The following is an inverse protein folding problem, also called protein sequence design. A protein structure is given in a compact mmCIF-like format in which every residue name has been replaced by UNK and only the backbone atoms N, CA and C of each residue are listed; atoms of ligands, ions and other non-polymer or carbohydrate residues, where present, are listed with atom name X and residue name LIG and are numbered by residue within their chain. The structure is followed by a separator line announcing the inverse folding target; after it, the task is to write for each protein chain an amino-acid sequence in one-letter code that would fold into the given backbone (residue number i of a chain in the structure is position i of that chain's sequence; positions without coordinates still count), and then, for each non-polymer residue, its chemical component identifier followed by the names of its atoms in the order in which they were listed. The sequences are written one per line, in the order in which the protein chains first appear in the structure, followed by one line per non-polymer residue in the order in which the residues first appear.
data_IF_836696484843
#
_entry.id   IF_836696484843
#
_cell.length_a   1.000
_cell.length_b   1.000
_cell.length_c   1.000
_cell.angle_alpha   90.00
_cell.angle_beta   90.00
_cell.angle_gamma   90.00
#
_symmetry.space_group_name_H-M   'P 1'
#
loop_
_entity.id
_entity.type
_entity.pdbx_description
1 polymer ?
#
# COMPACT_ATOMS: atom_id res chain seq x y z
N UNK A 1 -63.42 5.65 -19.46
CA UNK A 1 -62.01 5.56 -20.05
C UNK A 1 -61.09 5.05 -18.62
N UNK A 2 -60.59 3.60 -19.24
CA UNK A 2 -60.10 3.07 -17.68
C UNK A 2 -58.41 3.79 -17.73
N UNK A 3 -58.11 3.97 -16.05
CA UNK A 3 -56.94 4.52 -15.78
C UNK A 3 -55.71 3.24 -16.31
N UNK A 4 -55.06 3.75 -17.19
CA UNK A 4 -54.31 2.73 -17.49
C UNK A 4 -53.12 2.87 -15.85
N UNK A 5 -53.15 1.47 -15.17
CA UNK A 5 -52.76 1.40 -13.81
C UNK A 5 -50.90 1.03 -14.62
N UNK A 6 -50.19 2.35 -14.20
CA UNK A 6 -48.58 2.26 -14.48
C UNK A 6 -48.17 1.18 -13.51
N UNK A 7 -47.60 0.20 -13.94
CA UNK A 7 -46.83 -0.61 -13.06
C UNK A 7 -45.94 -0.09 -12.52
N UNK A 8 -45.45 0.36 -11.27
CA UNK A 8 -44.35 0.72 -11.07
C UNK A 8 -42.93 0.02 -10.84
N UNK A 9 -42.15 0.09 -11.72
CA UNK A 9 -40.66 -0.69 -11.34
C UNK A 9 -40.92 -1.07 -9.83
N UNK A 10 -40.39 -2.77 -9.54
CA UNK A 10 -40.10 -2.40 -8.11
C UNK A 10 -38.51 -1.65 -7.85
N UNK A 11 -37.88 -1.88 -8.68
CA UNK A 11 -36.21 -1.31 -8.71
C UNK A 11 -36.18 -0.43 -9.84
N UNK A 12 -35.54 0.71 -9.29
CA UNK A 12 -34.92 1.53 -9.67
C UNK A 12 -33.44 1.04 -10.91
N UNK A 13 -33.03 1.34 -11.99
CA UNK A 13 -31.61 0.97 -12.28
C UNK A 13 -30.62 2.33 -12.54
N UNK A 14 -29.38 1.77 -11.63
CA UNK A 14 -28.38 2.90 -11.78
C UNK A 14 -27.20 2.53 -13.03
N UNK A 15 -26.93 3.22 -13.67
CA UNK A 15 -25.81 2.68 -14.61
C UNK A 15 -24.88 3.90 -14.80
N UNK A 16 -24.95 5.18 -14.30
CA UNK A 16 -24.39 5.95 -14.14
C UNK A 16 -24.06 7.27 -12.82
N UNK A 17 -22.61 7.51 -13.11
CA UNK A 17 -22.74 8.58 -11.90
C UNK A 17 -23.59 9.51 -11.13
N UNK A 18 -24.61 10.43 -12.32
CA UNK A 18 -25.07 11.32 -12.01
C UNK A 18 -26.48 10.62 -11.40
N UNK A 19 -26.93 8.92 -12.32
CA UNK A 19 -28.14 8.48 -11.86
C UNK A 19 -27.60 8.17 -10.14
N UNK A 20 -26.72 7.51 -9.80
CA UNK A 20 -26.03 7.29 -8.30
C UNK A 20 -26.18 8.68 -7.01
N UNK A 21 -25.99 9.42 -7.75
CA UNK A 21 -25.98 11.12 -7.05
C UNK A 21 -27.51 10.86 -6.61
N UNK A 22 -28.18 11.23 -7.97
CA UNK A 22 -29.52 11.80 -7.83
C UNK A 22 -30.58 10.70 -7.17
N UNK A 23 -30.17 9.11 -7.39
CA UNK A 23 -30.96 7.90 -6.16
C UNK A 23 -30.59 8.33 -4.62
N UNK A 24 -29.28 8.98 -4.39
CA UNK A 24 -28.90 8.95 -3.01
C UNK A 24 -29.41 9.87 -2.31
N UNK A 25 -29.64 11.31 -2.81
CA UNK A 25 -30.58 12.39 -2.37
C UNK A 25 -32.03 12.28 -1.75
N UNK A 26 -32.73 10.89 -2.33
CA UNK A 26 -33.73 10.91 -2.00
C UNK A 26 -34.01 10.24 -0.11
N UNK A 27 -35.07 11.02 0.07
CA UNK A 27 -35.60 10.40 1.60
C UNK A 27 -36.21 8.68 1.29
N UNK A 28 -35.72 8.38 2.53
CA UNK A 28 -36.01 7.16 3.18
C UNK A 28 -34.80 6.59 3.05
N UNK A 29 -35.05 4.74 3.50
CA UNK A 29 -33.89 3.87 2.91
C UNK A 29 -34.20 3.48 1.69
N UNK A 30 -33.13 3.02 0.90
CA UNK A 30 -32.42 2.71 0.08
C UNK A 30 -31.51 1.53 -0.31
N UNK A 31 -31.98 0.24 -0.46
CA UNK A 31 -31.31 -1.00 -0.67
C UNK A 31 -31.13 -1.14 -1.98
N UNK A 32 -29.44 -0.78 -2.36
CA UNK A 32 -29.55 -1.01 -3.93
C UNK A 32 -28.31 -2.58 -3.97
N UNK A 33 -28.87 -3.20 -5.02
CA UNK A 33 -27.96 -4.35 -5.53
C UNK A 33 -27.13 -4.23 -6.46
N UNK A 34 -25.79 -3.98 -5.92
CA UNK A 34 -24.70 -4.12 -6.99
C UNK A 34 -24.79 -5.16 -7.56
N UNK A 35 -24.59 -4.66 -9.25
CA UNK A 35 -24.13 -5.88 -9.80
C UNK A 35 -23.04 -5.46 -11.18
N UNK A 36 -22.60 -6.44 -11.58
CA UNK A 36 -21.47 -5.93 -12.93
C UNK A 36 -22.18 -6.45 -14.33
N UNK A 37 -21.84 -5.86 -15.33
CA UNK A 37 -22.47 -5.90 -16.62
C UNK A 37 -22.70 -7.46 -17.48
N UNK A 38 -21.79 -7.79 -16.59
CA UNK A 38 -21.15 -9.33 -16.81
C UNK A 38 -22.55 -10.74 -16.15
N UNK A 39 -22.72 -9.91 -14.96
CA UNK A 39 -23.30 -10.63 -13.83
C UNK A 39 -24.76 -10.55 -14.05
N UNK A 40 -25.57 -9.38 -14.51
CA UNK A 40 -26.60 -8.84 -13.74
C UNK A 40 -26.96 -8.74 -12.50
N UNK A 41 -28.41 -7.89 -12.42
CA UNK A 41 -28.71 -7.94 -10.83
C UNK A 41 -28.97 -9.25 -10.11
N UNK A 42 -29.51 -9.03 -8.71
CA UNK A 42 -29.68 -10.78 -8.22
C UNK A 42 -31.06 -11.16 -8.85
N UNK A 43 -31.35 -11.34 -9.62
CA UNK A 43 -32.42 -12.07 -9.69
C UNK A 43 -33.38 -13.23 -8.52
N UNK A 44 -32.61 -13.94 -7.79
CA UNK A 44 -33.09 -14.18 -6.35
C UNK A 44 -33.67 -13.83 -5.62
N UNK A 45 -33.12 -12.30 -4.88
CA UNK A 45 -33.73 -11.22 -4.30
C UNK A 45 -35.23 -10.48 -4.65
N UNK A 46 -34.85 -10.24 -6.32
CA UNK A 46 -36.29 -9.69 -6.53
C UNK A 46 -37.80 -10.07 -5.89
N UNK A 47 -38.08 -11.68 -5.94
CA UNK A 47 -38.84 -11.77 -5.21
C UNK A 47 -39.07 -11.58 -3.77
N UNK A 48 -38.06 -11.92 -3.15
CA UNK A 48 -37.84 -11.35 -1.61
C UNK A 48 -38.30 -9.95 -1.25
N UNK A 49 -37.61 -8.95 -2.01
CA UNK A 49 -38.21 -7.59 -2.49
C UNK A 49 -39.61 -7.57 -2.63
N UNK A 50 -39.77 -7.99 -3.54
CA UNK A 50 -41.10 -7.45 -3.70
C UNK A 50 -42.41 -8.13 -2.50
N UNK A 51 -41.75 -9.40 -2.08
CA UNK A 51 -43.02 -9.87 -0.80
C UNK A 51 -42.67 -8.37 0.39
N UNK A 52 -41.36 -8.19 0.54
CA UNK A 52 -41.47 -7.45 1.41
C UNK A 52 -41.65 -5.54 1.28
N UNK A 53 -42.01 -5.60 0.21
CA UNK A 53 -42.50 -4.21 -0.35
C UNK A 53 -44.09 -4.27 0.15
N UNK A 54 -44.90 -5.31 -0.24
CA UNK A 54 -46.17 -5.76 -0.36
C UNK A 54 -46.44 -5.81 1.33
N UNK A 55 -45.41 -6.41 1.71
CA UNK A 55 -46.19 -6.67 3.86
C UNK A 55 -45.70 -5.45 4.20
N UNK A 56 -44.67 -4.45 4.26
CA UNK A 56 -44.40 -3.20 4.70
C UNK A 56 -45.59 -2.27 4.29
N UNK A 57 -45.37 -1.99 2.91
CA UNK A 57 -46.56 -0.68 2.09
C UNK A 57 -45.97 0.17 3.05
N UNK A 58 -44.71 0.74 2.74
CA UNK A 58 -43.46 1.70 3.05
C UNK A 58 -43.26 2.95 2.37
N UNK A 59 -43.69 4.14 1.86
CA UNK A 59 -43.02 5.07 1.40
C UNK A 59 -41.39 5.66 1.92
N UNK A 60 -40.90 5.24 2.70
CA UNK A 60 -39.15 5.61 3.09
C UNK A 60 -38.30 4.09 1.97
N UNK A 61 -39.07 3.08 2.03
CA UNK A 61 -38.78 1.99 1.58
C UNK A 61 -38.55 1.84 0.11
N UNK A 62 -36.81 1.83 -0.24
CA UNK A 62 -36.89 1.81 -2.09
C UNK A 62 -35.69 0.81 -2.21
N UNK A 63 -36.00 0.40 -3.62
CA UNK A 63 -34.93 -0.48 -3.71
C UNK A 63 -34.81 -0.59 -5.56
N UNK A 64 -33.17 -0.35 -5.31
CA UNK A 64 -32.29 0.06 -6.79
C UNK A 64 -31.49 -0.98 -7.14
N UNK A 65 -31.23 -1.36 -8.24
CA UNK A 65 -30.01 -2.15 -8.66
C UNK A 65 -29.11 -1.28 -9.58
N UNK A 66 -27.84 -0.81 -9.26
CA UNK A 66 -26.60 -0.49 -9.94
C UNK A 66 -25.63 -1.58 -10.49
N UNK A 67 -25.46 -0.65 -11.57
CA UNK A 67 -23.90 -1.82 -12.38
C UNK A 67 -23.06 -0.61 -12.27
N UNK A 68 -22.12 -1.38 -11.63
CA UNK A 68 -20.92 -0.83 -10.43
C UNK A 68 -19.87 -0.35 -11.58
N UNK A 69 -19.94 -0.87 -13.09
CA UNK A 69 -19.06 -0.41 -14.09
C UNK A 69 -19.11 0.98 -14.66
N UNK A 70 -20.31 1.72 -14.80
CA UNK A 70 -20.64 2.88 -15.42
C UNK A 70 -20.39 4.10 -13.96
N UNK A 71 -20.84 3.13 -12.56
CA UNK A 71 -20.32 4.22 -11.97
C UNK A 71 -19.32 4.09 -10.78
N UNK A 72 -18.86 5.25 -10.89
CA UNK A 72 -17.54 5.72 -10.53
C UNK A 72 -17.13 5.26 -8.87
N UNK A 73 -18.24 5.70 -8.04
CA UNK A 73 -18.42 5.78 -6.18
C UNK A 73 -18.53 3.74 -6.32
N UNK A 74 -18.34 2.87 -7.20
CA UNK A 74 -18.87 2.06 -7.13
C UNK A 74 -17.28 1.00 -7.22
N UNK A 75 -16.35 1.86 -7.53
CA UNK A 75 -15.48 1.01 -8.08
C UNK A 75 -14.29 -0.06 -6.96
N UNK A 76 -14.60 0.43 -5.60
CA UNK A 76 -14.41 -0.27 -4.32
C UNK A 76 -15.23 -2.09 -4.41
N UNK A 77 -16.20 -2.13 -5.30
CA UNK A 77 -17.02 -3.34 -4.97
C UNK A 77 -17.28 -4.28 -6.48
N UNK A 78 -16.28 -3.39 -7.27
CA UNK A 78 -15.84 -4.28 -8.79
C UNK A 78 -15.15 -5.49 -8.62
N UNK A 79 -15.32 -6.56 -9.56
CA UNK A 79 -14.55 -8.00 -9.85
C UNK A 79 -15.09 -8.77 -8.84
N UNK A 80 -16.56 -8.64 -8.43
CA UNK A 80 -16.90 -9.56 -7.48
C UNK A 80 -18.16 -10.53 -8.00
N UNK A 81 -18.48 -11.50 -8.35
CA UNK A 81 -19.75 -12.47 -8.54
C UNK A 81 -20.48 -12.51 -7.46
N UNK A 82 -20.46 -12.15 -6.16
CA UNK A 82 -21.05 -12.38 -5.18
C UNK A 82 -22.17 -11.03 -4.97
N UNK A 83 -23.65 -11.52 -4.76
CA UNK A 83 -24.23 -10.26 -4.30
C UNK A 83 -24.29 -9.50 -3.47
N UNK A 84 -24.19 -7.99 -3.43
CA UNK A 84 -24.32 -7.00 -2.37
C UNK A 84 -24.82 -5.55 -2.55
N UNK A 85 -26.07 -5.72 -1.49
CA UNK A 85 -26.89 -5.20 -0.95
C UNK A 85 -26.30 -3.37 -0.11
N UNK A 86 -26.02 -2.91 -0.67
CA UNK A 86 -26.11 -1.81 0.11
C UNK A 86 -27.09 -1.12 0.73
N UNK A 87 -27.12 -0.44 1.86
CA UNK A 87 -28.22 0.74 2.55
C UNK A 87 -27.78 2.05 2.57
N UNK A 88 -28.52 2.34 1.83
CA UNK A 88 -28.46 4.33 1.98
C UNK A 88 -29.59 4.78 2.93
N UNK A 89 -29.51 5.72 3.93
CA UNK A 89 -30.35 6.71 4.54
C UNK A 89 -29.67 8.13 3.86
N UNK A 90 -30.41 8.75 3.39
CA UNK A 90 -30.11 10.25 3.02
C UNK A 90 -28.95 10.18 3.31
N UNK A 91 -28.38 9.64 2.08
CA UNK A 91 -27.39 9.28 1.00
C UNK A 91 -26.04 8.73 1.71
N UNK A 92 -26.16 8.28 3.15
CA UNK A 92 -24.96 7.80 4.23
C UNK A 92 -25.62 6.14 4.09
N UNK A 93 -23.86 5.29 3.68
CA UNK A 93 -24.16 4.03 3.73
C UNK A 93 -24.38 3.59 5.44
N UNK A 94 -25.71 3.28 4.98
CA UNK A 94 -26.18 2.63 7.08
C UNK A 94 -26.08 0.67 7.43
N UNK A 95 -26.03 0.21 6.15
CA UNK A 95 -25.70 -1.25 6.17
C UNK A 95 -24.86 -1.95 4.88
N UNK A 96 -24.27 -2.81 5.03
CA UNK A 96 -23.95 -3.78 3.86
C UNK A 96 -24.06 -4.99 3.82
N UNK A 97 -24.87 -5.83 3.13
CA UNK A 97 -25.49 -7.39 3.43
C UNK A 97 -24.89 -7.80 1.44
N UNK A 98 -23.68 -9.07 1.75
CA UNK A 98 -22.53 -9.87 1.01
C UNK A 98 -23.60 -11.02 0.80
N UNK A 99 -23.73 -11.55 -0.58
CA UNK A 99 -24.81 -12.65 -0.64
C UNK A 99 -26.29 -12.69 -0.12
N UNK A 100 -26.73 -13.61 -0.81
CA UNK A 100 -28.34 -13.95 -0.91
C UNK A 100 -28.71 -14.64 0.15
N UNK A 101 -28.66 -14.15 1.60
CA UNK A 101 -29.13 -14.67 2.53
C UNK A 101 -30.55 -13.89 2.93
N UNK A 102 -31.63 -14.49 2.49
CA UNK A 102 -32.93 -13.60 3.24
C UNK A 102 -33.27 -13.23 4.67
N UNK A 103 -33.22 -14.33 5.31
CA UNK A 103 -33.16 -13.75 6.94
C UNK A 103 -32.65 -13.00 7.27
N UNK A 104 -31.29 -13.07 7.08
CA UNK A 104 -30.30 -11.73 6.82
C UNK A 104 -30.54 -10.39 6.58
N UNK A 105 -31.04 -10.26 5.20
CA UNK A 105 -31.88 -9.26 4.23
C UNK A 105 -32.69 -8.56 4.70
N UNK A 106 -33.84 -9.72 4.96
CA UNK A 106 -35.17 -8.93 5.50
C UNK A 106 -34.93 -8.54 7.07
N UNK A 107 -34.26 -9.43 8.16
CA UNK A 107 -33.94 -8.65 9.38
C UNK A 107 -33.44 -7.33 9.48
N UNK A 108 -32.19 -7.24 8.35
CA UNK A 108 -31.55 -5.74 7.97
C UNK A 108 -32.41 -4.80 7.38
N UNK A 109 -33.09 -5.12 6.63
CA UNK A 109 -33.90 -4.32 5.93
C UNK A 109 -35.52 -3.72 7.20
N UNK A 110 -35.43 -4.30 8.20
CA UNK A 110 -36.66 -4.25 8.72
C UNK A 110 -36.25 -3.53 10.34
N UNK A 111 -34.67 -3.52 10.47
CA UNK A 111 -34.04 -2.95 11.47
C UNK A 111 -33.72 -1.37 11.23
N UNK A 112 -33.30 -1.68 9.68
CA UNK A 112 -32.84 0.09 9.21
C UNK A 112 -33.59 0.33 8.81
N UNK A 113 -34.88 0.24 8.49
CA UNK A 113 -36.16 0.80 8.39
C UNK A 113 -36.64 1.30 9.58
N UNK A 114 -36.62 0.94 10.69
CA UNK A 114 -37.22 1.64 11.73
C UNK A 114 -36.33 2.35 11.99
N UNK A 115 -34.57 1.94 12.11
CA UNK A 115 -33.88 3.45 12.54
C UNK A 115 -34.14 4.68 11.59
N UNK A 116 -34.40 4.15 10.28
CA UNK A 116 -34.76 5.51 9.24
C UNK A 116 -36.13 6.29 9.74
N UNK A 117 -36.86 5.84 10.31
CA UNK A 117 -38.36 6.03 10.83
C UNK A 117 -37.80 6.92 12.00
N UNK A 118 -36.94 6.73 12.91
CA UNK A 118 -36.33 6.93 14.22
C UNK A 118 -35.57 8.03 13.76
N UNK A 119 -34.83 8.62 12.65
CA UNK A 119 -34.14 9.72 12.35
C UNK A 119 -34.85 10.46 11.85
N UNK A 120 -35.86 10.21 11.11
CA UNK A 120 -37.19 11.11 10.53
C UNK A 120 -38.17 11.69 11.81
N UNK A 121 -38.16 11.28 12.67
CA UNK A 121 -38.80 11.93 13.64
C UNK A 121 -37.83 12.57 14.54
N UNK A 122 -36.61 12.50 14.20
CA UNK A 122 -35.34 13.65 14.96
C UNK A 122 -34.71 13.03 16.26
N UNK A 123 -35.71 11.72 16.38
CA UNK A 123 -35.02 10.95 17.63
C UNK A 123 -33.40 10.42 17.55
N UNK A 124 -33.10 9.80 17.10
CA UNK A 124 -31.96 9.23 16.74
C UNK A 124 -31.30 10.23 15.50
N UNK A 125 -29.97 10.10 15.72
CA UNK A 125 -28.98 10.55 14.53
C UNK A 125 -28.40 9.46 13.28
N UNK A 126 -28.40 9.98 12.62
CA UNK A 126 -28.48 8.76 11.09
C UNK A 126 -26.28 8.28 11.29
N UNK A 127 -26.20 6.94 11.91
CA UNK A 127 -24.55 6.77 11.70
C UNK A 127 -24.42 5.96 10.24
N UNK A 128 -23.27 6.76 9.34
CA UNK A 128 -22.78 6.33 8.38
C UNK A 128 -21.96 5.27 9.17
N UNK A 129 -21.74 3.85 8.34
CA UNK A 129 -20.68 2.57 8.17
C UNK A 129 -20.01 3.07 7.45
N UNK A 130 -18.10 2.41 7.68
CA UNK A 130 -17.32 2.10 6.44
C UNK A 130 -17.81 0.45 6.61
N UNK A 131 -17.51 0.03 4.74
CA UNK A 131 -18.34 -1.06 4.91
C UNK A 131 -17.05 -1.84 5.40
N UNK A 132 -17.35 -3.19 6.46
CA UNK A 132 -16.48 -3.74 6.99
C UNK A 132 -15.56 -4.73 6.30
N UNK A 133 -16.10 -4.94 4.97
CA UNK A 133 -15.30 -5.99 4.14
C UNK A 133 -14.60 -5.51 3.07
N UNK A 134 -14.77 -4.36 3.20
CA UNK A 134 -13.70 -3.15 2.46
C UNK A 134 -12.46 -2.69 3.50
N UNK A 135 -12.87 -2.21 4.20
CA UNK A 135 -12.09 -1.77 5.69
C UNK A 135 -11.02 -2.91 5.69
N UNK A 136 -11.49 -3.98 6.06
CA UNK A 136 -10.60 -5.02 6.50
C UNK A 136 -9.64 -5.87 5.48
N UNK A 137 -10.09 -5.13 3.98
CA UNK A 137 -9.09 -5.74 2.33
C UNK A 137 -8.08 -4.55 2.47
N UNK A 138 -8.41 -3.58 2.90
CA UNK A 138 -7.27 -1.66 2.80
C UNK A 138 -6.80 -2.54 4.03
N UNK A 139 -6.87 -2.67 4.95
CA UNK A 139 -5.98 -3.29 6.43
C UNK A 139 -5.06 -4.25 5.93
N UNK A 140 -5.85 -5.33 5.55
CA UNK A 140 -4.64 -6.58 4.67
C UNK A 140 -3.70 -5.64 3.49
N UNK A 141 -4.11 -5.33 2.75
CA UNK A 141 -3.31 -4.50 1.45
C UNK A 141 -1.78 -3.71 2.02
N UNK A 142 -2.52 -3.14 3.12
CA UNK A 142 -1.29 -2.00 3.56
C UNK A 142 -0.66 -2.49 4.69
N UNK A 143 -1.14 -4.10 5.71
CA UNK A 143 -0.13 -4.43 6.32
C UNK A 143 0.80 -5.38 5.49
N UNK A 144 0.52 -5.74 3.92
CA UNK A 144 1.12 -6.77 3.19
C UNK A 144 2.04 -5.84 2.41
N UNK A 145 1.90 -4.20 2.40
CA UNK A 145 2.52 -3.12 2.09
C UNK A 145 3.83 -2.92 2.90
N UNK A 146 3.61 -2.41 4.25
CA UNK A 146 4.35 -2.26 5.43
C UNK A 146 5.37 -3.92 5.30
N UNK A 147 4.57 -4.79 5.36
CA UNK A 147 5.71 -5.91 5.20
C UNK A 147 6.83 -5.76 4.08
N UNK A 148 6.47 -5.93 2.87
CA UNK A 148 7.22 -5.58 1.71
C UNK A 148 8.11 -4.62 2.02
N UNK A 149 8.25 -3.75 2.29
CA UNK A 149 9.14 -2.33 2.64
C UNK A 149 9.88 -2.68 4.06
N UNK A 150 9.54 -3.80 4.77
CA UNK A 150 10.38 -4.30 6.14
C UNK A 150 11.45 -5.07 5.64
N UNK A 151 10.49 -6.01 4.98
CA UNK A 151 11.43 -6.95 4.01
C UNK A 151 12.54 -6.24 3.12
N UNK A 152 12.18 -5.43 2.24
CA UNK A 152 13.37 -4.39 1.58
C UNK A 152 13.84 -4.07 2.28
N UNK A 153 14.27 -2.89 3.58
CA UNK A 153 14.82 -2.89 4.32
C UNK A 153 16.08 -3.66 4.80
N UNK A 154 15.19 -4.40 4.97
CA UNK A 154 15.92 -5.55 5.45
C UNK A 154 17.19 -6.41 4.84
N UNK A 155 16.78 -6.08 3.71
CA UNK A 155 17.72 -6.64 1.89
C UNK A 155 18.27 -5.33 1.57
N UNK A 156 18.59 -4.54 2.35
CA UNK A 156 19.93 -3.68 2.17
C UNK A 156 20.76 -4.22 2.61
N UNK A 157 21.97 -4.20 1.91
CA UNK A 157 23.12 -4.41 2.38
C UNK A 157 23.70 -2.97 2.68
N UNK A 158 24.73 -3.18 4.27
CA UNK A 158 24.83 -2.10 4.61
C UNK A 158 26.94 -2.61 5.21
N UNK A 159 27.64 -1.56 4.30
CA UNK A 159 28.81 -1.75 4.23
C UNK A 159 29.41 -0.35 4.54
N UNK A 160 30.80 -0.72 5.08
CA UNK A 160 31.76 0.61 5.27
C UNK A 160 32.73 0.69 4.27
N UNK A 161 32.84 1.48 3.61
CA UNK A 161 34.45 1.36 2.60
C UNK A 161 35.18 2.68 3.26
N UNK A 162 36.51 2.57 2.91
CA UNK A 162 37.76 3.06 4.04
C UNK A 162 38.46 3.60 2.37
N UNK A 163 38.38 4.79 2.47
CA UNK A 163 39.49 5.44 1.43
C UNK A 163 40.55 5.95 1.48
N UNK A 164 42.21 5.28 1.45
CA UNK A 164 43.10 5.47 2.30
C UNK A 164 43.90 6.95 2.18
N UNK A 165 44.26 7.33 2.62
CA UNK A 165 45.47 8.80 3.26
C UNK A 165 45.48 9.32 1.73
N UNK A 166 45.96 8.73 0.77
CA UNK A 166 46.39 8.61 -0.44
C UNK A 166 45.75 9.17 -1.41
N UNK A 167 44.37 8.23 -1.28
CA UNK A 167 43.36 9.23 -2.41
C UNK A 167 42.63 10.15 -1.62
N UNK A 168 42.59 10.56 -0.52
CA UNK A 168 42.45 11.94 0.04
C UNK A 168 43.46 13.16 -0.55
N UNK A 169 45.02 12.76 -0.40
CA UNK A 169 45.52 13.83 -0.26
C UNK A 169 45.65 13.74 -2.08
N UNK A 170 45.43 12.95 -2.98
CA UNK A 170 45.38 13.19 -4.39
C UNK A 170 44.22 13.64 -4.81
N UNK A 171 43.21 14.37 -4.18
CA UNK A 171 41.99 14.93 -4.40
C UNK A 171 40.87 14.07 -5.22
N UNK A 172 40.66 12.56 -5.22
CA UNK A 172 40.68 11.87 -6.15
C UNK A 172 39.10 11.34 -5.36
N UNK A 173 38.76 11.77 -4.16
CA UNK A 173 37.46 11.12 -3.55
C UNK A 173 36.31 11.18 -4.12
N UNK A 174 35.81 12.34 -5.32
CA UNK A 174 34.82 12.95 -5.39
C UNK A 174 34.50 12.48 -6.72
N UNK A 175 35.67 11.27 -7.61
CA UNK A 175 35.52 10.68 -8.33
C UNK A 175 35.54 9.31 -8.11
N UNK A 176 35.80 8.60 -7.02
CA UNK A 176 35.56 7.42 -6.35
C UNK A 176 33.94 7.20 -6.30
N UNK A 177 33.26 8.40 -5.35
CA UNK A 177 32.02 8.27 -4.82
C UNK A 177 31.36 8.41 -6.13
N UNK A 178 31.63 9.17 -7.17
CA UNK A 178 30.62 9.16 -8.66
C UNK A 178 30.38 7.90 -9.46
N UNK A 179 31.71 6.92 -9.08
CA UNK A 179 32.09 5.65 -9.64
C UNK A 179 30.93 4.76 -8.10
N UNK A 180 30.73 5.30 -7.46
CA UNK A 180 30.21 4.36 -6.40
C UNK A 180 28.11 4.69 -6.54
N UNK A 181 28.61 5.89 -6.74
CA UNK A 181 26.75 6.60 -7.28
C UNK A 181 25.97 5.65 -8.53
N UNK A 182 27.16 5.72 -9.47
CA UNK A 182 26.60 5.23 -10.74
C UNK A 182 26.68 3.73 -11.14
N UNK A 183 26.84 2.92 -9.85
CA UNK A 183 27.40 1.58 -9.34
C UNK A 183 25.78 1.00 -8.35
N UNK A 184 25.13 2.46 -8.34
CA UNK A 184 23.95 2.29 -7.56
C UNK A 184 24.24 2.07 -5.66
N UNK A 185 25.39 2.33 -5.34
CA UNK A 185 25.68 2.42 -4.34
C UNK A 185 25.10 3.79 -3.77
N UNK A 186 24.48 3.81 -2.76
CA UNK A 186 24.10 4.99 -1.69
C UNK A 186 25.16 5.12 -0.64
N UNK A 187 25.14 6.59 -0.32
CA UNK A 187 26.17 6.97 0.38
C UNK A 187 25.60 7.59 1.66
N UNK A 188 25.00 7.25 2.79
CA UNK A 188 24.60 7.50 3.95
C UNK A 188 24.89 8.53 4.45
N UNK A 189 26.64 8.36 4.79
CA UNK A 189 27.51 8.73 5.92
C UNK A 189 28.61 8.92 5.54
N UNK A 190 29.58 10.33 5.29
CA UNK A 190 31.10 10.30 5.09
C UNK A 190 31.66 10.98 5.73
N UNK A 191 32.34 10.65 6.76
CA UNK A 191 33.29 11.07 7.40
C UNK A 191 34.76 11.11 7.64
N UNK A 192 35.35 12.28 7.33
CA UNK A 192 37.66 12.48 7.54
C UNK A 192 37.49 11.52 9.17
N UNK A 193 38.39 10.66 9.11
CA UNK A 193 38.84 10.13 10.12
C UNK A 193 40.78 9.96 10.34
N UNK A 194 41.23 10.24 11.12
CA UNK A 194 42.44 10.24 11.51
C UNK A 194 42.86 9.19 12.05
N UNK A 195 43.38 7.73 11.48
CA UNK A 195 43.06 6.47 12.37
C UNK A 195 44.45 6.89 12.89
N UNK A 196 44.23 6.32 14.48
CA UNK A 196 45.42 5.97 15.45
C UNK A 196 45.93 4.54 15.12
N UNK A 197 47.20 3.99 15.85
CA UNK A 197 47.91 3.46 15.33
C UNK A 197 46.77 2.08 16.07
N UNK A 198 46.57 1.86 16.95
CA UNK A 198 45.48 0.87 17.59
C UNK A 198 44.55 0.38 16.72
N UNK A 199 43.80 1.91 16.40
CA UNK A 199 42.37 1.65 15.33
C UNK A 199 43.00 1.18 14.08
N UNK A 200 43.94 1.34 13.45
CA UNK A 200 44.56 0.33 11.93
C UNK A 200 44.86 -0.95 13.17
N UNK A 201 45.75 -0.92 13.37
CA UNK A 201 46.09 -2.56 13.91
C UNK A 201 44.61 -3.35 13.64
N UNK A 202 43.37 -2.76 14.81
CA UNK A 202 42.64 -3.56 14.69
C UNK A 202 41.81 -3.86 13.60
N UNK A 203 41.96 -2.87 12.87
CA UNK A 203 40.95 -2.58 11.63
C UNK A 203 41.22 -4.07 10.22
N UNK A 204 42.95 -4.18 10.36
CA UNK A 204 43.63 -5.26 9.97
C UNK A 204 44.29 -6.08 10.33
N UNK A 205 43.92 -6.77 11.82
CA UNK A 205 43.91 -7.74 12.83
C UNK A 205 43.84 -8.64 11.95
N UNK A 206 43.63 -9.31 10.85
CA UNK A 206 43.25 -10.15 10.16
C UNK A 206 45.20 -10.17 9.18
N UNK A 207 45.50 -9.32 9.04
CA UNK A 207 46.64 -9.50 8.38
C UNK A 207 48.27 -9.28 9.35
N UNK A 208 47.56 -9.41 10.55
CA UNK A 208 48.58 -8.99 11.55
C UNK A 208 50.03 -10.56 11.38
N UNK A 209 49.78 -11.52 10.78
CA UNK A 209 51.49 -12.59 10.12
C UNK A 209 51.52 -12.13 9.11
N UNK A 210 51.17 -11.04 8.07
CA UNK A 210 52.03 -10.73 7.35
C UNK A 210 53.00 -9.67 7.39
N UNK A 211 54.07 -9.95 5.79
CA UNK A 211 55.42 -9.34 6.32
C UNK A 211 55.02 -7.72 6.51
N UNK A 212 54.33 -7.19 5.44
CA UNK A 212 53.93 -5.68 5.34
C UNK A 212 52.90 -5.19 6.19
N UNK A 213 52.60 -5.97 7.25
CA UNK A 213 51.41 -5.48 8.40
C UNK A 213 51.78 -4.04 9.01
N UNK A 214 53.06 -3.89 9.45
CA UNK A 214 53.48 -2.80 10.11
C UNK A 214 53.80 -1.52 8.68
N UNK A 215 53.77 -1.75 7.89
CA UNK A 215 53.98 -0.86 6.83
C UNK A 215 52.46 -0.22 6.41
N UNK A 216 51.36 -1.69 6.33
CA UNK A 216 50.34 -1.37 6.48
C UNK A 216 49.76 0.37 7.31
N UNK A 217 50.52 -0.47 8.35
CA UNK A 217 49.27 0.22 9.78
C UNK A 217 50.21 1.98 9.71
N UNK A 218 51.32 1.83 9.25
CA UNK A 218 51.90 3.17 9.52
C UNK A 218 51.55 3.83 8.45
N UNK A 219 51.08 3.54 7.33
CA UNK A 219 50.84 4.34 6.12
C UNK A 219 49.43 4.77 6.43
N UNK A 220 48.17 3.82 7.26
CA UNK A 220 47.02 4.31 7.67
C UNK A 220 47.03 5.24 8.37
N UNK A 221 47.76 5.44 9.11
CA UNK A 221 48.10 6.52 10.61
C UNK A 221 48.99 7.61 9.81
N UNK A 222 49.61 7.83 8.64
CA UNK A 222 49.85 8.95 8.33
C UNK A 222 49.40 10.38 7.43
N UNK A 223 47.85 10.01 7.33
CA UNK A 223 47.02 11.12 7.37
C UNK A 223 45.74 10.69 7.05
N UNK A 224 44.93 11.66 7.16
CA UNK A 224 42.86 11.37 7.31
C UNK A 224 42.76 10.55 6.23
N UNK A 225 41.76 9.20 6.71
CA UNK A 225 40.72 8.51 5.46
C UNK A 225 39.22 9.16 5.48
N UNK A 226 38.92 8.89 4.53
CA UNK A 226 37.83 8.75 4.26
C UNK A 226 36.96 7.86 4.21
N UNK A 227 36.22 8.12 5.56
CA UNK A 227 35.14 6.51 5.98
C UNK A 227 33.82 7.02 5.40
N UNK A 228 32.91 5.57 4.50
CA UNK A 228 31.54 6.15 3.42
C UNK A 228 30.94 5.04 4.78
N UNK A 229 30.24 5.22 4.97
CA UNK A 229 28.75 4.02 5.09
C UNK A 229 27.70 4.15 3.80
N UNK A 230 27.86 3.20 2.72
CA UNK A 230 27.56 2.69 1.72
C UNK A 230 26.24 1.78 2.31
N UNK A 231 25.27 2.19 0.81
CA UNK A 231 24.19 1.04 1.24
C UNK A 231 23.84 0.53 -0.02
N UNK A 232 23.17 -0.83 -0.68
CA UNK A 232 22.47 -1.15 -1.93
C UNK A 232 21.69 -2.10 -1.51
N UNK A 233 20.69 -2.16 -2.35
CA UNK A 233 19.98 -3.23 -2.04
C UNK A 233 20.32 -4.63 -1.99
N UNK A 234 19.29 -5.58 -2.56
CA UNK A 234 19.72 -6.68 -2.66
C UNK A 234 21.22 -7.55 -3.24
N UNK A 235 21.27 -6.66 -3.55
CA UNK A 235 22.90 -6.75 -4.79
C UNK A 235 24.14 -7.19 -4.08
N UNK A 236 25.36 -7.94 -3.95
CA UNK A 236 26.34 -7.91 -2.72
C UNK A 236 27.28 -6.38 -3.31
N UNK A 237 26.86 -5.73 -2.13
CA UNK A 237 27.90 -4.46 -1.83
C UNK A 237 29.17 -4.46 -2.07
N UNK A 238 29.61 -5.70 -1.27
CA UNK A 238 30.66 -6.20 -1.01
C UNK A 238 31.76 -6.52 -2.41
N UNK A 239 30.96 -6.99 -3.14
CA UNK A 239 31.23 -7.57 -4.48
C UNK A 239 31.38 -6.73 -5.29
N UNK A 240 30.42 -6.11 -5.78
CA UNK A 240 30.60 -4.39 -6.69
C UNK A 240 31.71 -3.92 -6.14
N UNK A 241 32.25 -3.56 -4.87
CA UNK A 241 32.96 -2.54 -4.65
C UNK A 241 34.57 -3.19 -4.82
N UNK A 242 34.63 -4.68 -4.35
CA UNK A 242 35.69 -5.12 -4.29
C UNK A 242 35.84 -5.21 -6.51
N UNK A 243 35.19 -5.33 -6.73
CA UNK A 243 34.90 -5.17 -8.80
C UNK A 243 35.72 -3.68 -8.74
N UNK A 244 34.97 -2.78 -8.20
CA UNK A 244 35.83 -1.48 -8.35
C UNK A 244 37.09 -0.92 -7.87
N UNK A 245 36.98 -1.73 -6.39
CA UNK A 245 39.17 -1.85 -6.40
C UNK A 245 39.52 -2.45 -6.76
N UNK A 246 39.12 -3.36 -7.77
CA UNK A 246 40.07 -4.15 -8.60
C UNK A 246 41.30 -5.38 -7.64
N UNK A 247 41.66 -6.37 -8.57
CA UNK A 247 42.24 -7.13 -7.92
C UNK A 247 43.17 -6.63 -6.53
N UNK A 248 43.79 -7.70 -5.43
CA UNK A 248 44.65 -7.21 -4.31
C UNK A 248 46.18 -7.05 -5.22
N UNK A 249 46.72 -6.13 -6.30
CA UNK A 249 47.97 -6.39 -6.43
C UNK A 249 48.74 -5.85 -5.48
N UNK A 250 49.45 -6.66 -4.75
CA UNK A 250 50.63 -6.04 -4.02
C UNK A 250 52.30 -6.85 -4.98
N UNK A 251 52.76 -5.67 -5.62
CA UNK A 251 53.74 -6.81 -6.65
C UNK A 251 54.60 -6.18 -5.32
N UNK A 252 54.97 -7.99 -5.13
CA UNK A 252 56.30 -7.93 -3.98
C UNK A 252 57.87 -8.04 -4.80
N UNK A 253 58.27 -6.26 -5.03
CA UNK A 253 59.32 -5.88 -5.64
C UNK A 253 58.98 -5.39 -7.09
N UNK A 254 59.74 -4.79 -7.81
CA UNK A 254 61.16 -3.77 -7.79
C UNK A 254 60.08 -2.19 -8.56
N UNK A 255 60.85 -1.57 -7.65
CA UNK A 255 60.76 -0.02 -8.49
C UNK A 255 60.13 0.73 -9.12
N UNK A 256 59.79 1.53 -7.23
CA UNK A 256 59.04 3.02 -7.39
C UNK A 256 59.30 3.64 -6.57
N UNK A 257 60.86 4.44 -6.95
CA UNK A 257 60.90 5.25 -5.41
C UNK A 257 59.80 6.25 -6.03
N UNK A 258 59.29 6.83 -4.84
CA UNK A 258 58.58 8.44 -4.35
C UNK A 258 59.21 8.93 -5.11
#
# INVERSE_FOLDING_TARGET
MAKKRVEVALQEEIETQEEWENTLQREGLIIIDIYQEWCGPCKAAVGLFRRIKAELNDDLLNFAVAKADGVESLDKYRGKCEPCFLFFGGGRLVAAVRGVNPPVLEKTILEKLKQEHEVMRGEVERVEIRDPVLLAKELAEAEERRRREEEEEVLQEVTVAVLKPDIVESGRIDEIINDLMEKGIEIIERKEHMFTKDEAENLYDKLKDEPYFQKLVEFMTSGPSEVLLCVKGAEGIVEELKGLVGPTVFETDVENPW
#
